data_IF_318234047242
#
_entry.id   IF_318234047242
#
_cell.length_a   1.000
_cell.length_b   1.000
_cell.length_c   1.000
_cell.angle_alpha   90.00
_cell.angle_beta   90.00
_cell.angle_gamma   90.00
#
_symmetry.space_group_name_H-M   'P 1'
#
loop_
_entity.id
_entity.type
_entity.pdbx_description
1 polymer ?
#
# COMPACT_ATOMS: atom_id res chain seq x y z
N UNK A 1 -5.59 -10.52 -32.13
CA UNK A 1 -6.40 -10.05 -30.76
C UNK A 1 -6.57 -7.97 -31.15
N UNK A 2 -7.23 -7.75 -31.26
CA UNK A 2 -7.17 -6.05 -31.18
C UNK A 2 -6.56 -5.61 -29.54
N UNK A 3 -6.78 -4.49 -29.35
CA UNK A 3 -5.87 -3.93 -28.61
C UNK A 3 -6.67 -3.52 -27.22
N UNK A 4 -8.16 -4.35 -27.26
CA UNK A 4 -9.36 -3.67 -26.35
C UNK A 4 -8.82 -5.20 -25.18
N UNK A 5 -8.16 -6.28 -25.43
CA UNK A 5 -7.31 -7.16 -24.35
C UNK A 5 -6.65 -6.18 -23.73
N UNK A 6 -5.37 -5.34 -23.96
CA UNK A 6 -4.65 -4.24 -23.13
C UNK A 6 -5.21 -3.09 -22.37
N UNK A 7 -6.17 -2.86 -23.32
CA UNK A 7 -7.11 -1.63 -22.52
C UNK A 7 -7.85 -1.90 -21.08
N UNK A 8 -8.34 -3.05 -21.01
CA UNK A 8 -9.47 -3.85 -20.49
C UNK A 8 -8.79 -4.21 -18.90
N UNK A 9 -7.47 -4.79 -19.32
CA UNK A 9 -6.36 -5.06 -18.23
C UNK A 9 -5.90 -3.80 -17.77
N UNK A 10 -5.33 -2.86 -18.30
CA UNK A 10 -5.39 -1.79 -18.16
C UNK A 10 -6.05 -0.88 -16.90
N UNK A 11 -7.47 -0.55 -17.45
CA UNK A 11 -8.43 -0.05 -16.53
C UNK A 11 -8.88 -0.68 -15.53
N UNK A 12 -8.59 -2.11 -15.62
CA UNK A 12 -8.90 -2.68 -14.01
C UNK A 12 -7.62 -2.54 -12.59
N UNK A 13 -6.20 -2.34 -13.65
CA UNK A 13 -5.31 -2.59 -12.70
C UNK A 13 -5.48 -1.23 -11.92
N UNK A 14 -5.66 -0.31 -12.87
CA UNK A 14 -5.78 1.85 -12.79
C UNK A 14 -6.97 1.85 -11.46
N UNK A 15 -7.67 1.24 -11.95
CA UNK A 15 -8.99 1.69 -10.96
C UNK A 15 -8.73 0.82 -9.59
N UNK A 16 -7.74 -0.43 -9.31
CA UNK A 16 -7.42 -1.09 -8.73
C UNK A 16 -6.42 -0.03 -7.86
N UNK A 17 -5.79 0.26 -8.78
CA UNK A 17 -4.84 1.59 -8.15
C UNK A 17 -4.75 2.34 -6.94
N UNK A 18 -6.40 3.25 -7.60
CA UNK A 18 -6.49 4.19 -7.14
C UNK A 18 -7.53 3.84 -5.76
N UNK A 19 -8.25 2.76 -5.98
CA UNK A 19 -8.99 2.29 -4.32
C UNK A 19 -7.39 1.63 -3.79
N UNK A 20 -6.13 1.44 -3.64
CA UNK A 20 -5.58 1.10 -2.72
C UNK A 20 -5.32 2.65 -2.27
N UNK A 21 -4.91 3.28 -2.93
CA UNK A 21 -4.95 4.96 -2.25
C UNK A 21 -6.14 5.29 -1.17
N UNK A 22 -6.84 4.95 -1.82
CA UNK A 22 -8.43 5.58 -0.77
C UNK A 22 -8.46 4.64 0.32
N UNK A 23 -8.11 3.28 0.23
CA UNK A 23 -8.02 2.21 1.60
C UNK A 23 -6.83 2.43 2.18
N UNK A 24 -5.56 3.14 1.33
CA UNK A 24 -4.54 3.87 2.24
C UNK A 24 -4.80 5.24 3.20
N UNK A 25 -5.80 5.59 2.82
CA UNK A 25 -6.14 6.88 3.30
C UNK A 25 -7.40 6.61 4.44
N UNK A 26 -8.32 5.41 4.21
CA UNK A 26 -8.93 5.34 5.51
C UNK A 26 -8.13 4.90 6.80
N UNK A 27 -7.20 3.79 6.15
CA UNK A 27 -6.43 3.38 7.55
C UNK A 27 -5.63 3.96 8.18
N UNK A 28 -5.32 5.82 7.41
CA UNK A 28 -4.56 6.70 8.29
C UNK A 28 -6.18 7.61 9.38
N UNK A 29 -7.21 7.25 8.60
CA UNK A 29 -8.28 8.32 9.15
C UNK A 29 -8.71 6.93 10.44
N UNK A 30 -8.40 5.95 10.44
CA UNK A 30 -8.64 4.94 11.61
C UNK A 30 -7.84 4.93 12.17
N UNK A 31 -6.16 5.58 11.86
CA UNK A 31 -5.34 5.29 13.21
C UNK A 31 -5.38 6.52 13.91
N UNK A 32 -6.05 7.69 13.57
CA UNK A 32 -6.27 9.09 14.01
C UNK A 32 -7.55 8.65 14.71
N UNK A 33 -8.31 8.53 14.29
CA UNK A 33 -9.64 8.27 15.18
C UNK A 33 -9.28 6.89 16.57
N UNK A 34 -8.98 6.14 16.51
CA UNK A 34 -8.13 4.85 17.84
C UNK A 34 -7.14 5.89 18.51
N UNK A 35 -6.20 7.05 17.98
CA UNK A 35 -6.30 7.24 19.00
C UNK A 35 -6.49 8.45 20.07
N UNK A 36 -7.54 9.21 19.54
CA UNK A 36 -8.43 10.26 19.71
C UNK A 36 -9.31 9.45 20.82
N UNK A 37 -9.77 7.64 20.55
CA UNK A 37 -10.47 7.37 21.56
C UNK A 37 -9.49 7.38 22.47
N UNK A 38 -8.34 6.97 22.54
CA UNK A 38 -7.83 6.26 23.75
C UNK A 38 -7.51 7.30 24.42
N UNK A 39 -7.58 8.65 24.09
CA UNK A 39 -7.20 9.80 24.57
C UNK A 39 -8.47 10.12 25.66
N UNK A 40 -9.36 9.99 24.96
CA UNK A 40 -11.04 10.41 25.87
C UNK A 40 -10.81 9.21 26.76
N UNK A 41 -10.74 8.02 26.63
CA UNK A 41 -10.54 7.34 27.39
C UNK A 41 -9.37 6.78 28.06
N UNK A 42 -8.70 7.55 28.62
CA UNK A 42 -7.29 7.70 29.20
C UNK A 42 -6.44 6.33 28.79
N UNK A 43 -6.26 6.07 27.94
CA UNK A 43 -5.76 4.63 27.02
C UNK A 43 -4.86 5.43 25.81
N UNK A 44 -3.18 5.19 26.11
CA UNK A 44 -2.18 5.73 26.03
C UNK A 44 -0.74 5.15 25.90
N UNK A 45 0.20 5.46 24.83
CA UNK A 45 1.46 4.24 25.61
C UNK A 45 1.27 3.10 24.62
N UNK A 46 2.15 2.06 25.28
CA UNK A 46 2.34 1.17 24.31
C UNK A 46 1.61 0.33 24.16
N UNK A 47 0.16 -0.03 24.61
CA UNK A 47 -1.22 -0.70 23.67
C UNK A 47 -1.38 -0.01 22.61
N UNK A 48 -1.56 1.16 22.56
CA UNK A 48 -2.04 2.33 21.33
C UNK A 48 -0.69 2.24 20.40
N UNK A 49 0.42 2.13 20.51
CA UNK A 49 1.59 2.45 19.86
C UNK A 49 1.59 0.70 19.37
N UNK A 50 1.23 0.01 20.07
CA UNK A 50 0.98 -1.66 19.18
C UNK A 50 0.24 -1.69 18.39
N UNK A 51 -1.04 -0.81 17.97
CA UNK A 51 -2.25 -1.08 17.58
C UNK A 51 -1.93 -0.14 16.45
N UNK A 52 -1.20 1.08 16.41
CA UNK A 52 -0.98 1.81 15.05
C UNK A 52 0.11 1.27 14.21
N UNK A 53 1.36 0.52 14.99
CA UNK A 53 2.19 -0.14 14.34
C UNK A 53 1.40 -1.39 13.56
N UNK A 54 0.34 -1.74 13.84
CA UNK A 54 -0.16 -3.55 13.27
C UNK A 54 -0.76 -2.24 12.02
N UNK A 55 -1.54 -0.78 12.16
CA UNK A 55 -2.41 -0.02 10.99
C UNK A 55 -1.18 0.26 10.33
N UNK A 56 0.27 0.84 10.61
CA UNK A 56 0.97 0.68 10.17
C UNK A 56 2.10 -0.47 8.84
N UNK A 57 2.03 -0.98 9.27
CA UNK A 57 2.23 -2.42 8.42
C UNK A 57 1.27 -2.78 7.74
N UNK A 58 -0.06 -2.95 7.95
CA UNK A 58 -1.09 -3.11 6.90
C UNK A 58 -0.73 -2.08 5.72
N UNK A 59 -0.96 -0.49 6.20
CA UNK A 59 -0.45 0.58 5.01
C UNK A 59 0.36 0.03 3.72
N UNK A 60 2.07 -0.25 4.60
CA UNK A 60 2.87 -1.29 4.07
C UNK A 60 2.43 -2.11 2.79
N UNK A 61 1.79 -2.69 3.19
CA UNK A 61 1.35 -3.95 2.68
C UNK A 61 0.33 -3.71 1.59
N UNK A 62 -0.32 -2.76 1.83
CA UNK A 62 -1.28 -2.23 0.74
C UNK A 62 -0.48 -1.59 -0.52
N UNK A 63 0.42 -1.25 -0.02
CA UNK A 63 1.58 -0.01 -0.80
C UNK A 63 2.70 -0.97 -1.77
N UNK A 64 2.41 -2.48 -1.03
CA UNK A 64 3.56 -2.72 -1.84
C UNK A 64 2.56 -3.86 -2.95
N UNK A 65 1.45 -4.05 -2.37
CA UNK A 65 0.28 -4.32 -3.98
C UNK A 65 -0.10 -3.36 -4.80
N UNK A 66 -0.36 -2.37 -4.40
CA UNK A 66 0.17 -0.91 -6.00
C UNK A 66 1.64 -0.91 -6.22
N UNK A 67 2.14 -0.98 -5.43
CA UNK A 67 3.43 -1.03 -6.45
C UNK A 67 3.70 -2.10 -7.48
N UNK A 68 3.19 -3.32 -7.27
CA UNK A 68 3.29 -4.27 -8.10
C UNK A 68 2.38 -3.86 -9.50
N UNK A 69 1.05 -3.31 -9.16
CA UNK A 69 0.02 -3.01 -10.51
C UNK A 69 0.90 -1.63 -11.07
N UNK A 70 1.35 -0.72 -10.40
CA UNK A 70 2.53 0.26 -11.30
C UNK A 70 3.21 -0.55 -12.30
N UNK A 71 3.87 -1.26 -11.57
CA UNK A 71 4.93 -1.89 -12.74
C UNK A 71 4.39 -2.97 -14.17
N UNK A 72 3.02 -3.03 -13.49
CA UNK A 72 2.50 -3.95 -14.63
C UNK A 72 1.37 -2.86 -16.08
N UNK A 73 1.36 -1.79 -15.31
CA UNK A 73 0.55 -0.71 -15.69
C UNK A 73 1.49 0.24 -16.91
N UNK A 74 2.67 -0.30 -16.42
CA UNK A 74 3.44 1.07 -17.53
C UNK A 74 4.26 -0.25 -18.44
N UNK A 75 4.06 -1.36 -18.22
CA UNK A 75 4.16 -2.37 -19.39
C UNK A 75 3.27 -2.59 -20.13
N UNK A 76 1.73 -2.20 -19.45
CA UNK A 76 0.38 -2.54 -20.64
C UNK A 76 0.82 -1.11 -21.62
N UNK A 77 1.42 0.28 -20.77
CA UNK A 77 0.98 1.25 -21.58
C UNK A 77 2.03 1.00 -23.07
N UNK A 78 3.00 0.59 -22.39
CA UNK A 78 4.87 -0.11 -23.73
C UNK A 78 3.84 -1.06 -24.45
N UNK A 79 3.24 -2.12 -24.00
CA UNK A 79 2.59 -2.93 -24.95
C UNK A 79 1.67 -2.13 -26.05
N UNK A 80 0.67 -1.64 -25.62
CA UNK A 80 -0.43 -0.52 -26.12
C UNK A 80 0.57 0.37 -27.41
N UNK A 81 1.92 1.28 -27.14
CA UNK A 81 2.64 2.15 -27.85
C UNK A 81 2.79 1.29 -28.98
N UNK A 82 3.94 -0.04 -28.63
CA UNK A 82 4.15 -1.00 -29.53
C UNK A 82 3.31 -2.19 -30.19
N UNK A 83 1.86 -2.02 -30.12
CA UNK A 83 1.04 -2.62 -30.94
C UNK A 83 1.07 -4.17 -30.35
N UNK A 84 1.77 -4.67 -29.55
CA UNK A 84 1.78 -5.63 -28.99
C UNK A 84 0.56 -6.32 -27.90
N UNK A 85 -0.57 -6.42 -29.00
CA UNK A 85 -1.93 -7.24 -28.20
C UNK A 85 -1.94 -8.27 -27.64
N UNK A 86 -0.78 -9.26 -27.50
CA UNK A 86 -0.33 -10.63 -27.32
C UNK A 86 -0.23 -10.54 -25.77
N UNK A 87 0.38 -9.21 -25.41
CA UNK A 87 0.79 -9.44 -23.94
C UNK A 87 -0.06 -8.86 -22.87
N UNK A 88 -1.42 -8.64 -22.99
CA UNK A 88 -2.80 -8.81 -22.66
C UNK A 88 -2.69 -10.01 -21.55
N UNK A 89 -3.12 -9.50 -20.60
CA UNK A 89 -3.37 -10.72 -19.19
C UNK A 89 -2.47 -11.59 -18.35
N UNK A 90 -1.18 -10.77 -18.66
CA UNK A 90 -0.10 -11.52 -17.72
C UNK A 90 0.60 -11.04 -16.82
N UNK A 91 -0.20 -10.21 -15.89
CA UNK A 91 0.16 -10.02 -14.64
C UNK A 91 0.15 -10.96 -13.53
N UNK A 92 -0.07 -11.75 -13.41
CA UNK A 92 0.27 -13.24 -12.58
C UNK A 92 1.23 -14.05 -13.07
N UNK A 93 1.50 -14.39 -14.24
CA UNK A 93 2.21 -14.92 -15.01
C UNK A 93 3.85 -14.19 -15.26
N UNK A 94 3.68 -13.17 -14.93
CA UNK A 94 4.78 -12.19 -15.24
C UNK A 94 5.71 -12.19 -13.42
N UNK A 95 4.58 -11.71 -13.04
CA UNK A 95 4.80 -11.90 -11.58
C UNK A 95 5.22 -13.46 -11.35
N UNK A 96 4.54 -14.24 -11.12
CA UNK A 96 4.91 -16.00 -10.52
C UNK A 96 6.48 -16.04 -11.40
N UNK A 97 7.02 -15.62 -12.73
CA UNK A 97 8.35 -15.75 -12.96
C UNK A 97 9.29 -15.03 -12.32
N UNK A 98 9.17 -13.81 -11.87
CA UNK A 98 10.01 -12.80 -11.04
C UNK A 98 9.68 -13.09 -10.07
N UNK A 99 8.82 -13.64 -9.12
CA UNK A 99 8.38 -13.37 -7.38
C UNK A 99 9.80 -13.33 -6.70
N UNK A 100 10.37 -12.29 -5.84
CA UNK A 100 11.26 -12.60 -4.82
C UNK A 100 11.04 -13.86 -4.23
N UNK A 101 12.03 -14.35 -3.75
CA UNK A 101 11.69 -15.07 -2.57
C UNK A 101 11.19 -14.30 -1.07
N UNK A 102 11.11 -15.09 -0.28
CA UNK A 102 10.33 -14.05 1.12
C UNK A 102 11.53 -13.89 1.64
N UNK A 103 12.81 -13.29 1.48
CA UNK A 103 13.51 -12.12 1.88
C UNK A 103 13.11 -11.15 1.40
N UNK A 104 13.14 -11.32 0.09
CA UNK A 104 12.38 -10.09 -0.96
C UNK A 104 11.29 -9.36 -0.75
N UNK A 105 10.48 -10.27 -0.32
CA UNK A 105 8.99 -9.79 -0.06
C UNK A 105 8.92 -8.62 0.98
N UNK A 106 9.86 -9.18 2.34
CA UNK A 106 10.00 -8.77 3.70
C UNK A 106 10.49 -7.49 3.18
N UNK A 107 11.59 -7.48 2.27
CA UNK A 107 12.07 -6.26 2.12
C UNK A 107 11.67 -5.16 1.09
N UNK A 108 10.74 -5.56 0.40
CA UNK A 108 9.43 -4.79 0.06
C UNK A 108 8.37 -4.13 0.98
N UNK A 109 8.24 -4.81 1.71
CA UNK A 109 7.03 -4.37 3.03
C UNK A 109 7.69 -3.54 3.41
N UNK A 110 9.23 -3.88 4.27
CA UNK A 110 9.99 -2.88 4.73
C UNK A 110 10.21 -1.27 3.94
N UNK A 111 10.41 -1.71 2.83
CA UNK A 111 10.35 -0.21 1.78
C UNK A 111 9.46 0.70 1.64
N UNK A 112 8.13 0.15 1.42
CA UNK A 112 7.03 0.60 1.28
C UNK A 112 6.81 0.95 2.87
N UNK A 113 7.00 0.13 4.02
CA UNK A 113 6.79 1.12 5.41
C UNK A 113 7.67 2.07 5.59
N UNK A 114 8.58 2.39 4.92
CA UNK A 114 9.57 3.54 4.99
C UNK A 114 9.11 4.56 4.15
N UNK A 115 8.19 4.58 3.23
CA UNK A 115 8.17 5.42 2.12
C UNK A 115 7.16 6.82 3.07
N UNK A 116 8.00 8.00 3.10
CA UNK A 116 7.35 8.89 3.42
C UNK A 116 6.25 9.05 3.41
N UNK A 117 5.52 9.11 2.88
CA UNK A 117 3.76 9.10 2.55
C UNK A 117 2.84 8.07 3.59
N UNK A 118 4.01 7.08 3.80
CA UNK A 118 3.23 6.05 4.41
C UNK A 118 4.09 6.15 6.03
N UNK A 119 5.04 6.10 6.34
CA UNK A 119 5.84 6.60 7.75
C UNK A 119 5.36 7.75 7.88
N UNK A 120 5.18 9.05 7.75
CA UNK A 120 4.97 9.78 8.60
C UNK A 120 3.68 10.21 9.06
N UNK A 121 2.58 9.79 8.70
CA UNK A 121 1.49 10.09 9.42
C UNK A 121 1.68 8.92 10.85
N UNK A 122 1.61 8.16 10.96
CA UNK A 122 2.41 6.84 11.65
C UNK A 122 2.92 6.93 12.79
N UNK A 123 4.06 7.20 12.10
CA UNK A 123 5.29 7.94 13.68
C UNK A 123 4.90 8.58 14.41
N UNK A 124 4.61 9.87 13.41
CA UNK A 124 4.04 11.01 14.77
C UNK A 124 2.58 10.92 15.36
N UNK A 125 1.35 9.24 14.73
CA UNK A 125 0.78 9.34 16.24
C UNK A 125 1.30 8.02 17.08
N UNK A 126 2.21 7.55 16.41
CA UNK A 126 3.00 6.57 17.94
C UNK A 126 3.92 7.74 18.62
N UNK A 127 4.52 8.59 18.20
CA UNK A 127 5.30 9.01 19.13
C UNK A 127 4.68 10.15 20.26
N UNK A 128 3.01 10.46 19.82
CA UNK A 128 2.08 10.82 20.25
C UNK A 128 1.24 10.81 21.22
N UNK A 129 1.50 8.69 21.49
CA UNK A 129 0.64 8.19 21.78
C UNK A 129 1.67 8.04 23.62
N UNK A 130 2.87 8.38 23.54
CA UNK A 130 3.76 8.30 24.38
C UNK A 130 4.25 10.00 24.73
N UNK A 131 3.59 10.58 24.09
CA UNK A 131 3.34 12.04 25.27
C UNK A 131 2.84 12.87 25.22
N UNK A 132 1.42 11.97 25.40
CA UNK A 132 0.11 12.33 26.19
C UNK A 132 0.25 12.14 27.40
N UNK A 133 0.81 11.12 28.30
CA UNK A 133 1.30 10.79 29.49
C UNK A 133 1.63 11.71 30.44
N UNK A 134 2.85 12.40 29.44
CA UNK A 134 4.12 13.56 30.16
C UNK A 134 3.33 15.00 29.93
N UNK A 135 2.20 15.27 29.90
CA UNK A 135 1.16 16.52 29.82
C UNK A 135 0.05 16.35 30.82
#
# INVERSE_FOLDING_TARGET
>A
MELNGLQQEWRVLQSANDNFESLSLLIKLVAVALLFIGVINGVYGLPVALILSCLWLQDAIWKTFQSRHEVRLIEIEQAIINGEADKAFQFNVTFTKSRPGTFGLIKAYLTNALRPTVAFPHIVLIMLSFALPLM
#
